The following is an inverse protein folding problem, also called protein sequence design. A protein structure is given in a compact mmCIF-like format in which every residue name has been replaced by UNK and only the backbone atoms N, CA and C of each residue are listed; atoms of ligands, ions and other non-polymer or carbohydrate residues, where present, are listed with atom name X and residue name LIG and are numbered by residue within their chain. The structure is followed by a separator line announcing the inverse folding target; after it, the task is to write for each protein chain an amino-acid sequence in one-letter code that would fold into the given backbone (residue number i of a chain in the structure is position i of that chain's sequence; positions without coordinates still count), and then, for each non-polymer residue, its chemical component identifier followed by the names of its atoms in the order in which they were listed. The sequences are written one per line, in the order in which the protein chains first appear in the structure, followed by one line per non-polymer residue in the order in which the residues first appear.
data_IF_853029011810
#
_entry.id   IF_853029011810
#
_cell.length_a   1.000
_cell.length_b   1.000
_cell.length_c   1.000
_cell.angle_alpha   90.00
_cell.angle_beta   90.00
_cell.angle_gamma   90.00
#
_symmetry.space_group_name_H-M   'P 1'
#
loop_
_entity.id
_entity.type
_entity.pdbx_description
1 polymer ?
#
# COMPACT_ATOMS: atom_id res chain seq x y z
N UNK A 1 22.69 -10.64 6.15
CA UNK A 1 21.29 -11.28 6.18
C UNK A 1 20.35 -9.83 6.13
N UNK A 2 19.14 -10.07 5.53
CA UNK A 2 18.07 -8.86 5.56
C UNK A 2 17.41 -8.99 6.43
N UNK A 3 16.75 -8.10 6.80
CA UNK A 3 15.27 -8.26 7.19
C UNK A 3 14.35 -7.60 6.91
N UNK A 4 12.94 -7.53 6.24
CA UNK A 4 11.86 -7.39 5.93
C UNK A 4 10.86 -6.47 6.78
N UNK A 5 10.46 -5.32 6.04
CA UNK A 5 8.86 -4.74 6.37
C UNK A 5 8.22 -4.67 5.18
N UNK A 6 7.26 -5.51 5.74
CA UNK A 6 6.01 -4.96 4.67
C UNK A 6 4.83 -4.01 4.82
N UNK A 7 4.80 -2.97 3.99
CA UNK A 7 4.07 -2.02 4.28
C UNK A 7 2.46 -1.61 3.62
N UNK A 8 1.22 -1.91 3.67
CA UNK A 8 0.30 -1.45 3.33
C UNK A 8 -0.41 -0.34 3.01
N UNK A 9 -0.19 0.24 1.72
CA UNK A 9 -1.18 1.56 1.55
C UNK A 9 -2.37 1.60 1.14
N UNK A 10 -3.53 2.48 1.88
CA UNK A 10 -4.54 2.30 1.25
C UNK A 10 -4.87 2.03 -0.41
N UNK A 11 -5.91 1.77 -1.10
CA UNK A 11 -5.81 1.54 -2.37
C UNK A 11 -6.23 2.57 -3.07
N UNK A 12 -6.73 3.98 -2.12
CA UNK A 12 -7.29 5.04 -2.82
C UNK A 12 -6.64 6.51 -1.77
N UNK A 13 -6.47 6.79 -2.72
CA UNK A 13 -5.89 8.34 -2.53
C UNK A 13 -6.92 9.61 -2.48
N UNK A 14 -7.46 10.01 -1.54
CA UNK A 14 -8.38 11.34 -1.69
C UNK A 14 -8.14 12.56 -1.80
N UNK A 15 -8.60 13.01 -2.86
CA UNK A 15 -8.40 14.40 -3.01
C UNK A 15 -9.51 15.31 -3.74
N UNK A 16 -9.47 16.71 -3.19
CA UNK A 16 -10.09 17.47 -3.71
C UNK A 16 -10.60 17.29 -5.11
N UNK A 17 -11.51 17.89 -6.08
CA UNK A 17 -12.20 17.76 -7.10
C UNK A 17 -11.08 19.04 -8.16
N UNK A 18 -11.09 19.81 -7.49
CA UNK A 18 -9.65 21.13 -7.85
C UNK A 18 -8.92 20.84 -7.81
N UNK A 19 -7.91 19.51 -6.89
CA UNK A 19 -6.97 19.43 -6.84
C UNK A 19 -6.09 19.16 -8.65
N UNK A 20 -4.85 19.49 -8.23
CA UNK A 20 -3.82 18.85 -9.46
C UNK A 20 -4.02 17.76 -9.46
N UNK A 21 -4.40 16.20 -9.92
CA UNK A 21 -4.13 14.92 -9.55
C UNK A 21 -3.12 14.46 -10.32
N UNK A 22 -2.31 15.08 -11.49
CA UNK A 22 -1.45 14.80 -11.57
C UNK A 22 -0.18 14.59 -10.94
N UNK A 23 0.55 13.39 -11.23
CA UNK A 23 1.57 13.09 -10.00
C UNK A 23 1.01 12.63 -8.69
N UNK A 24 -0.11 12.72 -8.17
CA UNK A 24 -0.15 12.67 -6.65
C UNK A 24 -0.23 11.40 -5.90
N UNK A 25 -0.26 10.30 -6.83
CA UNK A 25 0.05 8.97 -6.29
C UNK A 25 1.33 8.66 -6.38
N UNK A 26 2.12 9.57 -7.34
CA UNK A 26 3.70 9.12 -7.21
C UNK A 26 3.84 9.70 -5.69
N UNK A 27 3.83 10.66 -5.68
CA UNK A 27 4.18 12.04 -4.73
C UNK A 27 3.80 10.97 -3.30
N UNK A 28 2.31 10.33 -3.24
CA UNK A 28 2.18 9.70 -1.85
C UNK A 28 3.08 8.52 -1.82
N UNK A 29 3.31 8.08 -2.90
CA UNK A 29 3.67 6.48 -2.96
C UNK A 29 5.98 6.86 -2.38
N UNK A 30 6.32 8.22 -2.68
CA UNK A 30 7.69 8.67 -2.59
C UNK A 30 7.52 9.14 -1.22
N UNK A 31 6.34 9.65 -0.68
CA UNK A 31 6.53 9.99 0.77
C UNK A 31 6.73 9.25 1.52
N UNK A 32 5.85 8.13 0.79
CA UNK A 32 5.73 6.86 2.31
C UNK A 32 7.03 6.20 2.27
N UNK A 33 7.87 5.70 0.60
CA UNK A 33 8.83 5.87 1.04
C UNK A 33 10.41 6.04 1.47
N UNK A 34 10.19 7.31 1.24
CA UNK A 34 11.31 8.52 1.69
C UNK A 34 11.06 8.38 3.86
N UNK A 35 10.13 8.03 3.92
CA UNK A 35 9.66 8.14 5.25
C UNK A 35 10.34 6.96 6.29
N UNK A 36 10.51 6.13 5.43
CA UNK A 36 11.25 4.32 6.04
C UNK A 36 12.60 4.41 5.01
N UNK A 37 12.77 5.06 4.40
CA UNK A 37 14.02 5.05 4.28
C UNK A 37 14.76 6.16 5.11
N UNK A 38 14.25 7.23 6.09
CA UNK A 38 14.98 7.69 6.85
C UNK A 38 15.43 7.25 8.22
N UNK A 39 14.79 6.01 8.48
CA UNK A 39 14.81 5.12 9.26
C UNK A 39 15.93 3.73 8.98
N UNK A 40 16.28 3.84 7.52
CA UNK A 40 17.43 2.92 6.87
C UNK A 40 16.74 1.62 6.02
N UNK A 41 15.64 1.81 6.03
CA UNK A 41 14.94 1.06 5.01
C UNK A 41 14.89 0.99 3.54
N UNK A 42 15.06 0.37 2.87
CA UNK A 42 15.64 -0.15 1.53
C UNK A 42 13.91 -0.58 0.60
N UNK A 43 14.06 0.27 -0.14
CA UNK A 43 12.61 0.12 -1.20
C UNK A 43 12.85 -1.30 -1.83
N UNK A 44 11.93 -2.24 -2.06
CA UNK A 44 12.48 -3.32 -2.60
C UNK A 44 11.33 -3.29 -4.27
N UNK A 45 10.19 -3.34 -3.98
CA UNK A 45 9.56 -3.52 -4.32
C UNK A 45 8.03 -3.15 -3.86
N UNK A 46 7.11 -3.34 -4.65
CA UNK A 46 5.00 -2.71 -4.95
C UNK A 46 4.96 -3.89 -5.29
N UNK A 47 3.71 -4.98 -4.29
CA UNK A 47 2.99 -5.52 -4.96
C UNK A 47 1.01 -4.98 -4.99
N UNK A 48 0.75 -5.58 -5.29
CA UNK A 48 -0.99 -6.03 -5.55
C UNK A 48 -1.46 -6.60 -5.12
N UNK A 49 -2.21 -7.01 -3.73
CA UNK A 49 -2.92 -8.00 -3.19
C UNK A 49 -4.34 -7.69 -2.79
N UNK A 50 -4.81 -8.90 -3.46
CA UNK A 50 -6.84 -8.40 -3.52
C UNK A 50 -7.45 -9.19 -2.39
N UNK A 51 -8.04 -8.85 -1.60
CA UNK A 51 -8.88 -9.24 -0.32
C UNK A 51 -10.55 -9.72 -0.76
N UNK A 52 -10.69 -10.56 -0.61
CA UNK A 52 -11.99 -11.43 -0.72
C UNK A 52 -12.86 -10.75 0.62
N UNK A 53 -13.93 -10.43 0.45
CA UNK A 53 -14.34 -10.22 1.67
C UNK A 53 -16.09 -10.81 1.20
N UNK A 54 -16.17 -11.73 1.99
CA UNK A 54 -17.52 -13.02 1.43
C UNK A 54 -18.31 -12.72 2.77
N UNK A 55 -19.78 -12.50 2.06
CA UNK A 55 -21.16 -12.27 3.03
C UNK A 55 -21.26 -13.61 3.89
N UNK A 56 -21.61 -13.25 5.49
CA UNK A 56 -21.82 -13.94 6.26
C UNK A 56 -22.67 -15.24 5.92
N UNK A 57 -23.01 -15.98 6.27
CA UNK A 57 -24.24 -17.06 6.66
C UNK A 57 -25.06 -17.05 6.12
N UNK A 58 -26.45 -15.97 6.63
CA UNK A 58 -27.27 -15.72 6.02
C UNK A 58 -27.52 -14.60 5.30
N UNK A 59 -26.11 -13.81 4.28
CA UNK A 59 -26.16 -13.18 3.27
C UNK A 59 -26.54 -13.45 2.40
N UNK A 60 -27.49 -12.68 1.27
CA UNK A 60 -27.45 -12.83 -0.12
C UNK A 60 -26.92 -12.04 -0.55
N UNK A 61 -25.81 -11.64 0.04
CA UNK A 61 -24.63 -10.18 -0.33
C UNK A 61 -24.00 -10.91 -1.11
N UNK A 62 -23.26 -9.83 -1.92
CA UNK A 62 -22.44 -9.59 -2.70
C UNK A 62 -20.79 -9.94 -2.31
N UNK A 63 -20.09 -10.51 -3.02
CA UNK A 63 -18.45 -10.70 -2.38
C UNK A 63 -18.01 -9.40 -3.02
N UNK A 64 -17.29 -8.41 -1.80
CA UNK A 64 -16.92 -7.34 -2.30
C UNK A 64 -15.09 -7.73 -2.65
N UNK A 65 -14.36 -6.93 -3.46
CA UNK A 65 -12.99 -7.63 -3.48
C UNK A 65 -12.43 -5.70 -3.34
N UNK A 66 -11.40 -5.84 -2.90
CA UNK A 66 -10.77 -4.65 -2.56
C UNK A 66 -9.45 -4.99 -2.82
N UNK A 67 -8.28 -4.54 -3.89
CA UNK A 67 -7.38 -4.09 -4.11
C UNK A 67 -6.35 -3.56 -2.96
N UNK A 68 -5.28 -3.80 -2.59
CA UNK A 68 -4.48 -3.14 -1.27
C UNK A 68 -2.74 -3.46 -2.19
N UNK A 69 -2.44 -1.92 -1.64
CA UNK A 69 -0.36 -2.07 -2.44
C UNK A 69 0.27 -2.39 -1.07
N UNK A 70 0.98 -3.38 -1.41
CA UNK A 70 2.00 -3.36 -0.62
C UNK A 70 3.46 -3.04 -0.57
N UNK A 71 4.57 -2.35 -0.17
CA UNK A 71 5.30 -1.81 -0.31
C UNK A 71 6.30 -2.75 0.47
N UNK A 72 7.37 -3.64 -0.15
CA UNK A 72 8.40 -4.07 0.16
C UNK A 72 9.74 -3.35 0.49
N UNK A 73 10.25 -3.36 1.70
CA UNK A 73 11.16 -3.10 2.46
C UNK A 73 12.04 -4.14 3.05
N UNK A 74 13.61 -3.58 3.01
CA UNK A 74 14.78 -4.47 3.49
C UNK A 74 15.27 -3.84 4.82
N UNK A 75 15.99 -4.65 5.52
CA UNK A 75 17.32 -3.68 6.23
C UNK A 75 18.04 -4.74 6.21
N UNK A 76 19.51 -4.73 6.17
CA UNK A 76 20.52 -5.49 6.53
C UNK A 76 20.53 -5.08 7.87
N UNK A 77 20.52 -6.47 8.41
CA UNK A 77 21.02 -6.94 10.14
C UNK A 77 22.49 -7.52 10.20
N UNK A 78 22.89 -6.98 11.06
CA UNK A 78 24.47 -7.63 11.64
C UNK A 78 24.07 -8.51 12.79
#
# INVERSE_FOLDING_TARGET
MYTYKMVQVPPNISVRAKDNKAGIAAAYLQDVVNEHAADGWEFQRIDTIGIEERPGCFGGGKVNFTQYYVITFRKEVQ
#
